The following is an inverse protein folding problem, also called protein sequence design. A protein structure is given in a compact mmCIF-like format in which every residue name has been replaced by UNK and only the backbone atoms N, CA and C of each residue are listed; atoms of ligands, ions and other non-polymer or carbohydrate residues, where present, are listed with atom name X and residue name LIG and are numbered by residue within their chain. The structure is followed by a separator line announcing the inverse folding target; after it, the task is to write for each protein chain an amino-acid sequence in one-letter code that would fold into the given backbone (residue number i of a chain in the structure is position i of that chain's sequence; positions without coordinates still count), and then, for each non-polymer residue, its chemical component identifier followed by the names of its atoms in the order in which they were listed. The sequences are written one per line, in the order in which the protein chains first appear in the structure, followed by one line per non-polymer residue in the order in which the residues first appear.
data_IF_480235454449
#
_entry.id   IF_480235454449
#
_cell.length_a   1.000
_cell.length_b   1.000
_cell.length_c   1.000
_cell.angle_alpha   90.00
_cell.angle_beta   90.00
_cell.angle_gamma   90.00
#
_symmetry.space_group_name_H-M   'P 1'
#
loop_
_entity.id
_entity.type
_entity.pdbx_description
1 polymer ?
#
# COMPACT_ATOMS: atom_id res chain seq x y z
N UNK A 1 -5.59 -35.88 9.77
CA UNK A 1 -7.33 -34.73 10.57
C UNK A 1 -6.70 -33.61 11.41
N UNK A 2 -6.73 -32.28 11.31
CA UNK A 2 -6.33 -31.94 12.57
C UNK A 2 -7.32 -31.26 13.70
N UNK A 3 -7.09 -31.41 14.51
CA UNK A 3 -8.18 -30.31 15.53
C UNK A 3 -9.31 -29.48 14.79
N UNK A 4 -8.64 -28.49 14.73
CA UNK A 4 -9.60 -27.37 13.90
C UNK A 4 -10.38 -28.18 12.67
N UNK A 5 -10.24 -29.06 11.84
CA UNK A 5 -11.20 -30.14 10.57
C UNK A 5 -12.13 -30.55 11.39
N UNK A 6 -12.05 -31.00 12.86
CA UNK A 6 -12.91 -31.85 13.76
C UNK A 6 -13.60 -31.16 14.36
N UNK A 7 -13.61 -29.82 14.63
CA UNK A 7 -14.24 -28.39 15.37
C UNK A 7 -14.96 -28.04 14.09
N UNK A 8 -14.55 -27.68 12.85
CA UNK A 8 -15.31 -27.26 11.78
C UNK A 8 -16.75 -27.84 11.72
N UNK A 9 -15.94 -29.41 10.77
CA UNK A 9 -17.29 -30.79 10.95
C UNK A 9 -18.47 -30.43 12.03
N UNK A 10 -17.89 -30.70 12.93
CA UNK A 10 -18.96 -30.51 14.44
C UNK A 10 -19.85 -29.05 14.10
N UNK A 11 -18.98 -27.90 14.03
CA UNK A 11 -19.69 -26.80 13.79
C UNK A 11 -20.74 -26.70 12.93
N UNK A 12 -20.60 -27.11 11.96
CA UNK A 12 -21.01 -27.11 10.08
C UNK A 12 -22.13 -27.69 9.93
N UNK A 13 -22.60 -29.22 11.39
CA UNK A 13 -23.49 -29.94 11.39
C UNK A 13 -24.90 -29.38 11.94
N UNK A 14 -26.49 -29.78 10.84
CA UNK A 14 -27.83 -29.13 11.47
C UNK A 14 -27.93 -29.69 13.31
N UNK A 15 -27.02 -30.20 13.63
CA UNK A 15 -27.41 -30.42 15.15
C UNK A 15 -26.51 -29.32 15.66
N UNK A 16 -25.71 -28.81 15.25
CA UNK A 16 -25.29 -27.02 15.89
C UNK A 16 -25.82 -26.08 16.01
N UNK A 17 -27.34 -25.87 15.21
CA UNK A 17 -28.28 -24.55 15.00
C UNK A 17 -28.80 -24.44 16.56
N UNK A 18 -28.90 -25.42 17.34
CA UNK A 18 -29.82 -25.11 18.44
C UNK A 18 -29.26 -24.84 19.40
N UNK A 19 -27.59 -25.01 19.29
CA UNK A 19 -26.20 -24.89 20.78
C UNK A 19 -26.22 -23.03 20.32
N UNK A 20 -26.12 -23.19 19.44
CA UNK A 20 -25.58 -21.92 18.88
C UNK A 20 -25.67 -20.45 19.56
N UNK A 21 -26.84 -19.96 19.90
CA UNK A 21 -26.53 -18.48 20.71
C UNK A 21 -26.19 -18.20 21.75
N UNK A 22 -26.27 -19.27 23.10
CA UNK A 22 -25.86 -19.32 24.34
C UNK A 22 -23.95 -19.69 24.01
N UNK A 23 -23.59 -20.37 23.54
CA UNK A 23 -22.02 -20.70 23.71
C UNK A 23 -21.74 -19.38 22.87
N UNK A 24 -22.04 -18.98 21.76
CA UNK A 24 -21.66 -17.53 20.96
C UNK A 24 -21.71 -16.42 21.83
N UNK A 25 -22.41 -16.28 22.42
CA UNK A 25 -22.74 -15.19 23.69
C UNK A 25 -21.44 -15.38 24.82
N UNK A 26 -21.31 -16.47 25.40
CA UNK A 26 -20.29 -16.71 26.08
C UNK A 26 -18.59 -16.96 25.63
N UNK A 27 -18.95 -16.99 24.63
CA UNK A 27 -17.49 -16.66 23.51
C UNK A 27 -17.18 -15.00 23.24
N UNK A 28 -18.32 -14.59 22.93
CA UNK A 28 -18.10 -13.40 22.98
C UNK A 28 -18.00 -12.42 23.81
N UNK A 29 -18.62 -12.74 24.72
CA UNK A 29 -18.42 -12.36 26.12
C UNK A 29 -17.14 -12.31 26.82
N UNK A 30 -16.43 -13.64 26.90
CA UNK A 30 -15.34 -13.63 27.27
C UNK A 30 -14.19 -13.09 26.32
N UNK A 31 -14.07 -12.95 25.17
CA UNK A 31 -13.34 -11.93 24.21
C UNK A 31 -12.87 -10.64 24.70
N UNK A 32 -14.67 -10.14 24.81
CA UNK A 32 -14.70 -8.52 25.86
C UNK A 32 -13.75 -8.42 26.54
N UNK A 33 -13.98 -9.46 27.82
CA UNK A 33 -13.49 -9.49 29.07
C UNK A 33 -12.33 -9.81 29.19
N UNK A 34 -11.40 -10.14 27.89
CA UNK A 34 -9.66 -10.54 27.53
C UNK A 34 -9.36 -8.90 26.60
N UNK A 35 -10.18 -7.85 26.37
CA UNK A 35 -10.01 -7.34 25.91
C UNK A 35 -8.90 -8.11 24.47
N UNK A 36 -9.34 -8.27 23.83
CA UNK A 36 -9.12 -8.91 22.69
C UNK A 36 -9.67 -8.24 21.74
N UNK A 37 -9.59 -7.67 20.52
CA UNK A 37 -10.44 -7.12 19.59
C UNK A 37 -11.14 -8.26 18.28
N UNK A 38 -12.21 -7.78 18.77
CA UNK A 38 -13.04 -8.45 17.84
C UNK A 38 -12.32 -8.36 16.40
N UNK A 39 -13.21 -9.51 15.88
CA UNK A 39 -12.51 -9.92 14.17
C UNK A 39 -12.83 -8.61 12.91
N UNK A 40 -14.12 -8.18 13.50
CA UNK A 40 -14.36 -6.87 12.75
C UNK A 40 -13.43 -5.57 12.81
N UNK A 41 -12.69 -5.29 13.98
CA UNK A 41 -11.43 -4.47 14.47
C UNK A 41 -10.74 -4.99 14.01
N UNK A 42 -10.36 -6.53 13.86
CA UNK A 42 -8.84 -6.40 13.06
C UNK A 42 -9.06 -6.43 11.62
N UNK A 43 -10.20 -7.07 11.25
CA UNK A 43 -10.70 -6.51 9.58
C UNK A 43 -9.98 -5.08 9.78
N UNK A 44 -10.91 -4.13 10.00
CA UNK A 44 -10.56 -2.80 9.99
C UNK A 44 -9.20 -2.23 9.53
N UNK A 45 -8.84 -2.48 10.82
CA UNK A 45 -7.22 -2.40 11.01
C UNK A 45 -6.28 -3.40 10.14
N UNK A 46 -6.83 -4.33 9.46
CA UNK A 46 -6.31 -4.55 8.47
C UNK A 46 -6.26 -3.83 7.19
N UNK A 47 -7.69 -4.00 6.92
CA UNK A 47 -7.84 -2.37 5.75
C UNK A 47 -7.32 -1.35 6.24
N UNK A 48 -6.89 -0.64 6.78
CA UNK A 48 -6.39 0.45 7.52
C UNK A 48 -4.65 0.31 7.08
N UNK A 49 -3.84 -0.72 7.57
CA UNK A 49 -2.64 -0.98 7.15
C UNK A 49 -2.32 -1.57 5.67
N UNK A 50 -3.52 -1.76 5.08
CA UNK A 50 -3.35 -2.29 3.34
C UNK A 50 -3.60 -0.40 2.86
N UNK A 51 -4.48 0.42 3.13
CA UNK A 51 -4.25 1.91 2.88
C UNK A 51 -2.77 2.09 3.05
N UNK A 52 -2.64 2.48 4.25
CA UNK A 52 -1.34 2.80 4.26
C UNK A 52 -0.16 2.43 3.45
N UNK A 53 -0.13 0.97 3.49
CA UNK A 53 1.06 -0.02 2.64
C UNK A 53 0.77 1.26 1.41
N UNK A 54 -0.75 0.82 0.65
CA UNK A 54 -0.48 1.60 -0.50
C UNK A 54 -0.52 2.71 -1.01
N UNK A 55 -0.21 3.83 0.42
CA UNK A 55 0.28 5.47 0.14
C UNK A 55 1.51 5.55 -0.14
N UNK A 56 2.39 4.36 0.66
CA UNK A 56 3.68 5.06 1.42
C UNK A 56 4.64 4.61 -0.11
N UNK A 57 3.74 3.20 -0.95
CA UNK A 57 4.13 2.98 -2.20
C UNK A 57 3.67 3.94 -3.45
N UNK A 58 2.78 4.79 -2.74
CA UNK A 58 2.28 6.11 -4.31
C UNK A 58 3.53 7.18 -3.97
N UNK A 59 3.85 7.59 -2.68
CA UNK A 59 4.78 8.65 -2.18
C UNK A 59 6.06 8.04 -2.63
N UNK A 60 6.54 6.68 -2.75
CA UNK A 60 7.61 6.30 -2.84
C UNK A 60 7.98 6.22 -4.44
N UNK A 61 6.82 5.97 -5.20
CA UNK A 61 6.86 6.37 -6.80
C UNK A 61 6.95 7.62 -6.87
N UNK A 62 6.56 8.51 -6.26
CA UNK A 62 6.08 10.54 -6.77
C UNK A 62 7.70 10.79 -6.37
N UNK A 63 8.44 10.24 -5.31
CA UNK A 63 9.67 10.87 -4.76
C UNK A 63 10.58 10.19 -6.31
N UNK A 64 10.57 9.00 -6.90
CA UNK A 64 11.30 8.44 -7.81
C UNK A 64 11.17 9.05 -8.66
N UNK A 65 9.70 9.63 -9.42
CA UNK A 65 9.56 10.62 -10.62
C UNK A 65 10.16 11.72 -10.40
N UNK A 66 10.36 12.36 -9.33
CA UNK A 66 11.10 14.42 -8.72
C UNK A 66 12.66 13.53 -9.02
N UNK A 67 12.88 12.47 -8.43
CA UNK A 67 14.43 12.12 -8.74
C UNK A 67 14.86 12.40 -9.98
N UNK A 68 13.59 11.48 -11.43
CA UNK A 68 14.25 11.31 -12.87
C UNK A 68 14.34 12.93 -12.88
N UNK A 69 13.30 13.70 -12.67
CA UNK A 69 13.27 14.87 -12.88
C UNK A 69 14.07 15.84 -12.59
N UNK A 70 14.88 15.86 -11.36
CA UNK A 70 16.07 16.94 -11.11
C UNK A 70 17.45 16.21 -11.81
N UNK A 71 17.42 14.83 -12.18
CA UNK A 71 18.40 14.55 -13.20
C UNK A 71 18.75 14.97 -14.50
N UNK A 72 17.27 15.21 -15.09
CA UNK A 72 17.15 15.61 -16.36
C UNK A 72 17.43 17.12 -15.88
N UNK A 73 16.78 17.95 -15.37
CA UNK A 73 17.48 19.27 -14.87
C UNK A 73 18.55 19.43 -14.98
N UNK A 74 19.63 18.39 -14.13
CA UNK A 74 20.80 18.78 -14.04
C UNK A 74 21.43 18.26 -15.10
N UNK A 75 21.52 17.41 -16.29
CA UNK A 75 22.14 17.76 -17.63
C UNK A 75 21.73 18.78 -18.55
N UNK A 76 20.58 19.28 -18.14
CA UNK A 76 20.48 20.27 -19.12
C UNK A 76 20.90 21.45 -18.70
N UNK A 77 21.55 21.55 -17.63
CA UNK A 77 22.09 22.88 -16.46
C UNK A 77 23.79 22.71 -17.23
N UNK A 78 24.01 21.48 -17.60
CA UNK A 78 25.58 21.02 -17.96
C UNK A 78 25.87 21.34 -19.32
N UNK A 79 25.02 20.98 -19.76
CA UNK A 79 24.54 21.25 -21.38
C UNK A 79 24.49 22.88 -21.45
N UNK A 80 23.87 23.25 -21.04
CA UNK A 80 23.70 24.93 -21.02
C UNK A 80 25.24 25.67 -20.65
N UNK A 81 25.61 24.98 -19.84
CA UNK A 81 26.89 25.64 -19.21
C UNK A 81 28.17 25.22 -20.27
N UNK A 82 27.85 24.13 -20.80
CA UNK A 82 29.09 24.01 -21.61
C UNK A 82 29.04 24.84 -22.94
N UNK A 83 27.80 25.20 -23.10
CA UNK A 83 27.52 25.49 -24.19
C UNK A 83 27.60 27.51 -24.58
N UNK A 84 27.33 27.92 -22.92
CA UNK A 84 27.96 29.20 -22.61
C UNK A 84 29.54 29.69 -22.86
N UNK A 85 30.10 28.15 -22.23
CA UNK A 85 31.75 28.22 -21.81
C UNK A 85 31.99 28.30 -23.57
N UNK A 86 31.61 28.05 -24.31
CA UNK A 86 32.00 27.79 -26.45
C UNK A 86 31.05 29.23 -26.94
N UNK A 87 30.59 30.04 -26.08
CA UNK A 87 29.68 31.40 -26.87
C UNK A 87 31.03 31.98 -26.49
N UNK A 88 31.58 32.84 -27.54
CA UNK A 88 32.22 33.82 -27.78
C UNK A 88 32.05 35.24 -26.36
N UNK A 89 33.12 35.66 -26.14
CA UNK A 89 32.85 36.76 -25.18
C UNK A 89 31.90 37.70 -24.97
N UNK A 90 31.15 37.88 -24.18
CA UNK A 90 29.94 38.69 -24.72
C UNK A 90 30.12 39.96 -24.83
N UNK A 91 29.40 40.44 -26.08
CA UNK A 91 29.51 41.88 -26.31
C UNK A 91 28.72 42.87 -25.52
N UNK A 92 28.94 44.15 -25.34
CA UNK A 92 28.28 45.29 -24.45
C UNK A 92 26.91 44.88 -24.56
N UNK A 93 26.44 45.09 -25.85
CA UNK A 93 24.95 44.32 -25.34
C UNK A 93 24.21 43.29 -24.60
N UNK A 94 24.91 42.22 -24.61
CA UNK A 94 24.47 40.95 -24.17
C UNK A 94 25.30 41.08 -22.59
N UNK A 95 26.24 42.02 -21.89
CA UNK A 95 26.08 42.17 -20.87
C UNK A 95 25.27 42.69 -20.36
N UNK A 96 24.27 44.17 -21.12
CA UNK A 96 23.56 44.71 -20.68
C UNK A 96 21.98 43.96 -20.68
N UNK A 97 22.01 42.92 -21.49
CA UNK A 97 20.68 42.06 -21.41
C UNK A 97 20.91 41.41 -20.35
N UNK A 98 22.29 40.28 -19.53
CA UNK A 98 22.16 40.16 -18.72
C UNK A 98 21.79 40.58 -17.62
N UNK A 99 22.36 41.75 -17.42
CA UNK A 99 22.21 42.35 -16.04
C UNK A 99 20.43 42.29 -15.77
N UNK A 100 19.52 42.99 -16.90
CA UNK A 100 18.21 43.06 -16.93
C UNK A 100 17.68 42.04 -16.80
N UNK A 101 18.31 40.28 -17.23
CA UNK A 101 17.74 39.45 -17.08
C UNK A 101 17.60 39.00 -15.83
N UNK A 102 18.80 39.28 -14.62
CA UNK A 102 19.32 39.15 -13.52
C UNK A 102 18.48 39.92 -12.65
N UNK A 103 18.20 41.24 -12.63
CA UNK A 103 17.15 42.17 -12.24
C UNK A 103 15.35 41.81 -12.18
N UNK A 104 15.46 41.00 -13.69
CA UNK A 104 13.62 40.45 -13.80
C UNK A 104 13.64 39.41 -12.85
N UNK A 105 14.71 38.50 -12.56
CA UNK A 105 14.86 37.30 -11.93
C UNK A 105 14.91 37.18 -10.14
N UNK A 106 15.32 38.66 -9.85
CA UNK A 106 15.56 39.25 -8.32
C UNK A 106 14.30 40.05 -8.29
N UNK A 107 13.38 40.78 -9.32
CA UNK A 107 12.16 40.74 -9.40
C UNK A 107 10.78 39.42 -8.80
N UNK A 108 11.31 38.53 -9.82
CA UNK A 108 10.36 37.55 -9.59
C UNK A 108 10.37 36.64 -8.26
N UNK A 109 11.58 36.67 -7.58
CA UNK A 109 11.93 36.27 -6.25
C UNK A 109 11.46 36.90 -5.34
N UNK A 110 11.80 38.19 -5.64
CA UNK A 110 10.78 38.94 -4.71
C UNK A 110 9.85 38.90 -4.70
N UNK A 111 8.90 38.70 -5.29
CA UNK A 111 7.29 38.55 -5.86
C UNK A 111 6.99 36.89 -4.80
N UNK A 112 7.82 35.92 -5.48
CA UNK A 112 7.61 34.43 -5.09
C UNK A 112 7.55 34.50 -3.46
N UNK A 113 8.64 35.60 -3.00
CA UNK A 113 8.65 35.11 -1.59
C UNK A 113 7.33 36.07 -0.74
N UNK A 114 7.12 37.04 -1.27
CA UNK A 114 6.02 37.81 -1.07
C UNK A 114 4.52 37.09 -1.02
N UNK A 115 4.28 36.03 -2.01
CA UNK A 115 3.63 35.15 -2.49
C UNK A 115 3.32 33.92 -1.36
N UNK A 116 4.82 33.47 -0.77
CA UNK A 116 4.97 32.56 0.26
C UNK A 116 4.61 33.04 1.42
N UNK A 117 4.92 34.37 1.75
CA UNK A 117 4.45 34.88 3.31
C UNK A 117 2.79 35.51 3.15
N UNK A 118 2.15 35.61 1.93
CA UNK A 118 0.84 35.83 2.04
C UNK A 118 0.11 34.44 2.40
N UNK A 119 0.58 33.22 1.66
CA UNK A 119 0.26 32.14 2.05
C UNK A 119 0.39 31.59 3.09
N UNK A 120 1.24 32.01 4.27
CA UNK A 120 1.62 31.42 5.31
C UNK A 120 0.79 32.64 5.84
N UNK A 121 0.98 33.24 5.92
CA UNK A 121 -0.31 34.27 6.81
C UNK A 121 -1.55 34.23 6.68
N UNK A 122 -2.41 33.42 5.69
CA UNK A 122 -3.67 33.20 5.18
C UNK A 122 -3.80 31.38 5.99
N UNK A 123 -3.39 30.81 6.39
CA UNK A 123 -3.25 29.45 6.51
C UNK A 123 -3.09 29.62 8.06
N UNK A 124 -2.31 30.95 8.62
CA UNK A 124 -1.91 30.91 10.48
C UNK A 124 -3.26 31.41 10.89
N UNK A 125 -4.42 32.45 9.58
CA UNK A 125 -5.38 33.04 9.56
C UNK A 125 -6.32 32.08 9.61
N UNK A 126 -6.41 30.72 8.83
CA UNK A 126 -7.31 29.59 9.13
C UNK A 126 -7.08 28.65 10.05
N UNK A 127 -5.92 28.47 10.80
CA UNK A 127 -5.78 27.39 11.96
C UNK A 127 -6.26 28.33 13.40
N UNK A 128 -6.25 29.81 13.54
CA UNK A 128 -6.83 30.60 13.92
C UNK A 128 -8.26 30.84 14.49
N UNK A 129 -8.72 30.94 12.98
CA UNK A 129 -10.24 30.25 13.04
C UNK A 129 -10.76 28.81 13.66
N UNK A 130 -10.11 28.00 13.00
CA UNK A 130 -10.22 26.58 13.71
C UNK A 130 -9.96 26.77 15.04
N UNK A 131 -9.20 27.29 15.58
CA UNK A 131 -8.67 27.02 17.21
C UNK A 131 -10.08 27.99 17.59
N UNK A 132 -10.77 28.82 17.29
CA UNK A 132 -11.34 29.61 18.01
C UNK A 132 -13.08 28.72 17.62
N UNK A 133 -12.73 27.66 16.90
CA UNK A 133 -14.32 26.93 16.32
C UNK A 133 -14.45 25.98 17.51
N UNK A 134 -13.16 25.26 17.42
CA UNK A 134 -12.96 24.43 18.84
C UNK A 134 -13.46 25.10 20.50
N UNK A 135 -12.93 25.96 20.46
CA UNK A 135 -13.14 26.57 21.62
C UNK A 135 -14.66 26.66 21.63
N UNK A 136 -15.43 27.03 20.92
CA UNK A 136 -16.95 27.35 21.10
C UNK A 136 -17.33 25.76 20.84
N UNK A 137 -17.02 25.14 20.44
CA UNK A 137 -17.50 23.29 20.40
C UNK A 137 -17.05 23.27 21.85
N UNK A 138 -16.32 23.19 22.28
CA UNK A 138 -15.74 22.87 23.91
C UNK A 138 -16.83 23.74 24.68
N UNK A 139 -17.30 24.62 24.58
CA UNK A 139 -18.12 25.99 25.78
C UNK A 139 -19.37 25.06 25.56
N UNK A 140 -19.77 24.68 24.74
CA UNK A 140 -21.03 24.05 24.18
C UNK A 140 -21.18 22.54 24.61
N UNK A 141 -20.32 21.82 24.27
CA UNK A 141 -20.16 20.42 25.18
C UNK A 141 -20.47 21.17 26.67
N UNK A 142 -19.80 21.40 27.44
CA UNK A 142 -19.69 21.94 28.52
C UNK A 142 -20.82 22.57 29.02
N UNK A 143 -21.48 23.02 28.13
CA UNK A 143 -23.02 24.19 28.44
C UNK A 143 -24.10 22.46 28.43
N UNK A 144 -23.89 21.88 27.75
CA UNK A 144 -24.99 20.08 27.72
C UNK A 144 -24.54 19.42 29.02
N UNK A 145 -23.01 19.01 29.48
CA UNK A 145 -22.86 18.55 30.39
C UNK A 145 -23.47 19.21 31.38
N UNK A 146 -23.07 20.23 31.76
CA UNK A 146 -23.62 20.77 32.92
C UNK A 146 -25.40 21.16 33.27
N UNK A 147 -25.64 21.29 32.13
CA UNK A 147 -27.39 20.79 31.78
C UNK A 147 -27.92 20.06 32.64
N UNK A 148 -28.78 20.34 33.94
CA UNK A 148 -29.09 19.09 34.93
C UNK A 148 -29.80 17.65 34.14
N UNK A 149 -29.13 16.60 34.18
CA UNK A 149 -29.72 15.71 33.58
C UNK A 149 -31.36 15.38 34.02
N UNK A 150 -32.08 16.20 32.73
CA UNK A 150 -33.80 16.36 33.16
C UNK A 150 -34.03 14.85 33.94
N UNK A 151 -34.33 15.54 35.05
CA UNK A 151 -34.91 14.26 35.88
C UNK A 151 -36.48 13.58 35.13
N UNK A 152 -35.53 12.16 35.10
CA UNK A 152 -36.32 10.96 34.35
C UNK A 152 -37.73 11.21 33.78
N UNK A 153 -38.16 11.91 32.91
CA UNK A 153 -39.40 12.09 32.43
C UNK A 153 -40.16 10.57 32.88
N UNK A 154 -40.97 11.10 33.98
CA UNK A 154 -41.41 10.10 35.05
C UNK A 154 -42.39 9.29 33.24
N UNK A 155 -41.77 7.90 33.28
CA UNK A 155 -42.28 7.21 32.18
C UNK A 155 -43.81 7.12 31.96
N UNK A 156 -43.90 8.14 30.95
CA UNK A 156 -45.56 8.42 30.74
C UNK A 156 -45.92 7.00 29.74
N UNK A 157 -46.99 6.30 30.43
CA UNK A 157 -47.40 4.93 29.47
C UNK A 157 -47.03 5.24 28.00
N UNK A 158 -46.16 4.23 27.62
CA UNK A 158 -45.99 4.47 26.11
C UNK A 158 -47.42 3.68 25.76
N UNK A 159 -48.56 5.01 25.26
CA UNK A 159 -49.55 4.48 24.63
C UNK A 159 -49.64 3.41 23.54
N UNK A 160 -49.72 2.19 23.39
CA UNK A 160 -49.79 1.15 22.46
C UNK A 160 -50.02 1.95 21.05
N UNK A 161 -49.20 2.66 20.28
CA UNK A 161 -49.07 2.81 19.20
C UNK A 161 -49.69 1.54 18.29
N UNK A 162 -51.17 1.58 17.41
CA UNK A 162 -51.44 0.17 17.20
C UNK A 162 -50.20 0.29 15.82
N UNK A 163 -48.76 -0.86 16.05
CA UNK A 163 -48.15 -1.23 14.87
C UNK A 163 -49.11 -1.57 13.52
N UNK A 164 -49.61 -0.39 12.52
CA UNK A 164 -50.41 -1.03 11.74
C UNK A 164 -49.64 -1.71 10.72
N UNK A 165 -49.78 -3.23 10.50
CA UNK A 165 -49.19 -4.34 10.25
C UNK A 165 -48.66 -3.98 8.65
N UNK A 166 -47.28 -3.63 8.29
CA UNK A 166 -46.82 -3.29 7.32
C UNK A 166 -47.04 -4.63 6.22
N UNK A 167 -47.06 -4.59 4.93
CA UNK A 167 -47.09 -5.53 4.53
C UNK A 167 -46.34 -6.23 4.38
N UNK A 168 -46.25 -7.74 4.45
CA UNK A 168 -45.01 -8.93 4.34
C UNK A 168 -44.87 -8.43 2.76
N UNK A 169 -43.78 -8.10 2.78
CA UNK A 169 -43.11 -8.14 1.72
C UNK A 169 -42.35 -9.62 1.38
N UNK A 170 -42.34 -10.22 0.05
CA UNK A 170 -41.95 -11.41 0.50
C UNK A 170 -40.59 -11.73 0.14
N UNK A 171 -40.41 -12.69 1.27
CA UNK A 171 -39.02 -12.86 1.51
C UNK A 171 -38.55 -13.58 0.20
N UNK A 172 -37.37 -13.06 -0.70
CA UNK A 172 -36.96 -13.55 -1.62
C UNK A 172 -36.43 -15.12 -1.29
N UNK A 173 -37.15 -15.75 -1.99
CA UNK A 173 -36.66 -17.47 -2.02
C UNK A 173 -35.09 -17.84 -1.60
N UNK A 174 -34.51 -18.31 -0.55
CA UNK A 174 -32.98 -18.87 -0.39
C UNK A 174 -32.87 -19.52 -1.95
N UNK A 175 -31.95 -18.43 -2.55
CA UNK A 175 -31.37 -19.53 -3.50
C UNK A 175 -29.92 -19.64 -2.73
N UNK A 176 -29.93 -21.39 -2.96
CA UNK A 176 -28.83 -22.05 -3.04
C UNK A 176 -27.30 -21.36 -3.51
N UNK A 177 -26.90 -20.60 -3.15
CA UNK A 177 -25.70 -19.77 -3.53
C UNK A 177 -24.48 -21.68 -3.39
N UNK A 178 -24.12 -22.28 -4.24
CA UNK A 178 -23.16 -22.65 -4.67
C UNK A 178 -21.81 -21.82 -4.66
N UNK A 179 -21.40 -21.92 -3.32
CA UNK A 179 -20.21 -21.21 -2.62
C UNK A 179 -19.00 -21.66 -3.68
N UNK A 180 -18.92 -20.84 -4.89
CA UNK A 180 -17.79 -21.31 -5.98
C UNK A 180 -17.83 -20.29 -6.64
N UNK A 181 -18.58 -19.01 -6.32
CA UNK A 181 -18.68 -17.69 -7.27
C UNK A 181 -17.29 -16.95 -6.90
N UNK A 182 -16.89 -17.01 -5.41
CA UNK A 182 -15.65 -16.30 -4.93
C UNK A 182 -14.46 -16.60 -5.03
N UNK A 183 -14.17 -17.23 -6.24
CA UNK A 183 -13.18 -18.05 -7.08
C UNK A 183 -13.30 -17.41 -8.80
N UNK A 184 -14.11 -16.54 -8.89
CA UNK A 184 -14.67 -16.35 -10.21
C UNK A 184 -13.56 -15.04 -10.34
N UNK A 185 -12.52 -14.95 -10.99
CA UNK A 185 -11.88 -13.70 -11.09
C UNK A 185 -10.33 -13.88 -11.42
N UNK A 186 -9.77 -14.66 -10.59
CA UNK A 186 -8.52 -14.86 -10.80
C UNK A 186 -8.52 -15.82 -12.00
N UNK A 187 -8.47 -15.15 -13.04
CA UNK A 187 -8.31 -15.68 -14.31
C UNK A 187 -6.92 -16.76 -14.74
N UNK A 188 -7.65 -18.06 -15.05
CA UNK A 188 -6.60 -19.07 -14.48
C UNK A 188 -5.26 -18.62 -15.83
N UNK A 189 -3.98 -18.61 -14.82
CA UNK A 189 -2.51 -18.64 -15.66
C UNK A 189 -2.53 -19.53 -16.33
N UNK A 190 -3.30 -20.62 -16.71
CA UNK A 190 -3.27 -21.80 -17.41
C UNK A 190 -2.95 -21.69 -18.68
N UNK A 191 -2.97 -20.26 -19.35
CA UNK A 191 -2.02 -20.11 -20.68
C UNK A 191 -1.17 -19.73 -20.72
N UNK A 192 -0.72 -19.04 -19.53
CA UNK A 192 0.85 -18.67 -19.25
C UNK A 192 1.89 -19.48 -19.28
N UNK A 193 2.83 -20.21 -19.86
CA UNK A 193 3.53 -21.24 -20.01
C UNK A 193 4.80 -20.72 -18.78
N UNK A 194 5.26 -21.88 -18.14
CA UNK A 194 6.39 -21.25 -17.47
C UNK A 194 7.67 -20.74 -17.62
N UNK A 195 8.40 -19.16 -16.71
CA UNK A 195 9.29 -18.86 -16.89
C UNK A 195 10.63 -19.18 -17.21
N UNK A 196 10.65 -20.56 -16.76
CA UNK A 196 11.90 -20.79 -17.06
C UNK A 196 12.11 -21.65 -18.54
N UNK A 197 13.52 -21.22 -19.10
CA UNK A 197 13.94 -21.58 -20.49
C UNK A 197 13.48 -23.01 -20.88
N UNK A 198 12.66 -23.24 -22.28
CA UNK A 198 12.17 -24.55 -22.53
C UNK A 198 11.01 -25.21 -21.94
N UNK A 199 10.73 -24.64 -20.70
CA UNK A 199 9.64 -24.90 -19.99
C UNK A 199 8.25 -24.69 -20.54
N UNK A 200 7.26 -25.75 -21.17
CA UNK A 200 5.91 -25.36 -21.52
C UNK A 200 4.43 -25.99 -20.75
N UNK A 201 5.06 -26.21 -19.71
CA UNK A 201 4.12 -26.75 -18.32
C UNK A 201 3.47 -25.24 -18.07
N UNK A 202 2.53 -25.70 -17.75
CA UNK A 202 1.13 -24.32 -17.38
C UNK A 202 2.08 -24.11 -16.02
N UNK A 203 2.17 -22.34 -15.92
CA UNK A 203 2.16 -21.14 -14.91
C UNK A 203 0.99 -22.06 -13.65
N UNK A 204 1.75 -22.11 -12.35
CA UNK A 204 1.13 -22.48 -11.17
C UNK A 204 1.39 -20.82 -10.20
N UNK A 205 2.27 -20.15 -10.00
CA UNK A 205 2.11 -19.46 -9.09
C UNK A 205 3.86 -18.95 -9.48
N UNK A 206 3.95 -17.09 -9.22
CA UNK A 206 5.42 -16.79 -9.46
C UNK A 206 6.12 -16.85 -11.22
N UNK A 207 4.96 -16.89 -12.03
CA UNK A 207 5.86 -17.29 -13.22
C UNK A 207 6.06 -18.77 -13.30
N UNK A 208 6.20 -19.57 -12.79
CA UNK A 208 6.41 -20.85 -12.83
C UNK A 208 5.13 -22.16 -12.48
N UNK A 209 5.58 -23.24 -13.17
CA UNK A 209 5.09 -24.58 -12.93
C UNK A 209 5.09 -24.77 -11.71
N UNK A 210 4.42 -26.27 -11.62
CA UNK A 210 4.84 -26.25 -10.08
C UNK A 210 6.04 -26.72 -9.60
N UNK A 211 6.93 -27.78 -10.81
CA UNK A 211 7.92 -28.23 -10.27
C UNK A 211 9.52 -27.36 -10.24
N UNK A 212 9.49 -26.18 -11.09
CA UNK A 212 10.15 -25.32 -10.81
C UNK A 212 9.68 -24.00 -9.58
N UNK A 213 8.61 -23.71 -9.32
CA UNK A 213 8.35 -23.16 -8.21
C UNK A 213 8.87 -23.66 -7.12
N UNK A 214 8.83 -25.86 -6.95
CA UNK A 214 9.18 -26.08 -5.72
C UNK A 214 11.13 -25.79 -5.66
N UNK A 215 11.58 -25.53 -6.72
CA UNK A 215 13.29 -25.40 -7.58
C UNK A 215 13.58 -24.18 -6.75
N UNK A 216 12.70 -22.98 -7.19
CA UNK A 216 12.86 -21.51 -7.19
C UNK A 216 13.12 -21.54 -5.72
N UNK A 217 11.73 -22.19 -4.63
CA UNK A 217 11.76 -21.88 -3.14
C UNK A 217 12.75 -22.16 -2.34
N UNK A 218 13.50 -23.37 -2.90
CA UNK A 218 14.23 -24.19 -2.13
C UNK A 218 15.77 -23.35 -2.72
N UNK A 219 15.51 -22.68 -3.77
CA UNK A 219 17.27 -21.86 -3.88
C UNK A 219 17.71 -23.21 -4.95
N UNK A 220 17.49 -24.09 -5.70
CA UNK A 220 17.82 -24.60 -6.75
C UNK A 220 17.55 -24.59 -8.08
N UNK A 221 16.86 -23.59 -8.34
CA UNK A 221 16.39 -23.08 -9.75
C UNK A 221 17.98 -22.00 -10.24
N UNK A 222 18.74 -22.25 -10.80
CA UNK A 222 19.46 -21.48 -11.78
C UNK A 222 18.67 -20.36 -12.84
N UNK A 223 19.74 -19.54 -12.56
CA UNK A 223 19.03 -18.42 -13.60
C UNK A 223 17.93 -17.59 -12.74
N UNK A 224 17.21 -17.80 -11.82
CA UNK A 224 16.43 -16.58 -11.12
C UNK A 224 16.72 -16.44 -9.80
N UNK A 225 16.10 -14.71 -9.21
CA UNK A 225 16.43 -14.72 -8.22
C UNK A 225 15.57 -15.38 -6.70
N UNK A 226 15.63 -15.91 -6.05
CA UNK A 226 15.19 -17.06 -5.47
C UNK A 226 14.67 -16.05 -4.30
N UNK A 227 13.36 -16.54 -3.29
CA UNK A 227 12.92 -15.95 -2.29
C UNK A 227 13.73 -15.30 -1.45
N UNK A 228 14.85 -14.86 -0.85
CA UNK A 228 15.84 -14.04 0.01
C UNK A 228 16.65 -13.01 -1.20
N UNK A 229 16.29 -12.99 -2.31
CA UNK A 229 17.43 -12.38 -3.18
C UNK A 229 18.76 -13.28 -3.69
N UNK A 230 18.41 -14.50 -3.32
CA UNK A 230 19.92 -15.16 -3.52
C UNK A 230 19.58 -15.55 -5.11
N UNK A 231 20.64 -15.24 -5.81
CA UNK A 231 21.14 -15.47 -7.11
C UNK A 231 22.71 -16.78 -7.18
N UNK A 232 22.19 -18.01 -7.96
CA UNK A 232 23.36 -18.92 -7.78
C UNK A 232 23.70 -19.29 -9.06
N UNK A 233 25.34 -19.56 -9.15
CA UNK A 233 25.78 -19.53 -10.59
C UNK A 233 27.00 -20.64 -10.64
N UNK A 234 26.77 -21.81 -10.17
CA UNK A 234 27.98 -22.92 -10.26
C UNK A 234 28.18 -22.93 -8.62
N UNK A 235 29.33 -22.62 -8.50
CA UNK A 235 29.65 -22.52 -7.17
C UNK A 235 29.99 -21.10 -5.95
N UNK A 236 29.17 -19.69 -6.92
CA UNK A 236 29.15 -18.37 -6.60
C UNK A 236 27.80 -18.45 -6.27
N UNK A 237 27.72 -17.44 -5.11
CA UNK A 237 26.68 -16.89 -5.12
C UNK A 237 26.18 -15.27 -4.41
N UNK A 238 25.34 -14.99 -5.05
CA UNK A 238 24.79 -13.33 -4.82
C UNK A 238 23.89 -12.71 -4.04
N UNK A 239 24.11 -11.89 -3.57
CA UNK A 239 22.48 -11.25 -3.00
C UNK A 239 22.25 -10.17 -3.46
N UNK A 240 20.94 -9.89 -3.83
CA UNK A 240 20.09 -8.86 -4.68
C UNK A 240 18.95 -8.09 -3.95
N UNK A 241 18.37 -7.41 -4.64
CA UNK A 241 17.55 -6.67 -3.79
C UNK A 241 16.18 -8.05 -3.75
N UNK A 242 15.69 -7.99 -2.47
CA UNK A 242 14.06 -8.78 -3.03
C UNK A 242 13.14 -8.33 -3.55
N UNK A 243 12.69 -7.08 -3.81
CA UNK A 243 12.23 -6.74 -4.93
C UNK A 243 12.94 -7.10 -6.09
N UNK A 244 13.52 -8.24 -6.65
CA UNK A 244 13.82 -9.01 -7.80
C UNK A 244 13.41 -9.99 -7.76
N UNK A 245 12.61 -10.76 -6.95
CA UNK A 245 12.43 -11.89 -6.55
C UNK A 245 11.63 -12.43 -7.83
N UNK A 246 12.18 -13.49 -8.29
CA UNK A 246 11.13 -14.42 -9.31
C UNK A 246 11.50 -13.90 -10.81
N UNK A 247 12.35 -12.82 -11.02
CA UNK A 247 12.79 -12.16 -12.15
C UNK A 247 14.08 -13.45 -12.64
N UNK A 248 14.46 -13.06 -13.93
CA UNK A 248 15.58 -13.96 -14.58
C UNK A 248 16.63 -12.84 -14.27
N UNK A 249 17.70 -13.16 -14.42
CA UNK A 249 18.72 -13.15 -13.99
C UNK A 249 19.73 -13.90 -15.00
N UNK A 250 20.92 -12.81 -15.81
CA UNK A 250 21.73 -13.06 -16.28
C UNK A 250 23.51 -12.61 -15.21
N UNK A 251 24.10 -13.50 -15.39
CA UNK A 251 25.49 -13.18 -15.04
C UNK A 251 26.32 -13.00 -15.80
N UNK A 252 26.89 -11.84 -15.34
CA UNK A 252 27.93 -11.42 -17.32
C UNK A 252 29.43 -11.81 -16.26
N UNK A 253 30.21 -12.24 -16.85
CA UNK A 253 31.47 -12.67 -16.07
C UNK A 253 32.35 -13.62 -15.12
N UNK A 254 33.41 -13.77 -14.74
CA UNK A 254 33.60 -14.97 -13.66
C UNK A 254 33.92 -14.60 -12.29
N UNK A 255 33.54 -16.33 -11.25
CA UNK A 255 33.96 -15.67 -10.23
C UNK A 255 33.08 -14.29 -9.27
N UNK A 256 34.33 -13.98 -8.49
CA UNK A 256 33.89 -12.93 -7.50
C UNK A 256 33.28 -11.24 -8.33
N UNK A 257 33.52 -10.62 -9.28
CA UNK A 257 34.01 -10.05 -10.18
C UNK A 257 32.63 -10.29 -11.44
N UNK A 258 31.87 -11.14 -11.48
CA UNK A 258 30.91 -11.17 -11.97
C UNK A 258 29.50 -10.07 -11.77
N UNK A 259 29.05 -9.35 -12.59
CA UNK A 259 28.06 -8.58 -12.56
C UNK A 259 27.07 -9.38 -12.77
N UNK A 260 25.80 -9.43 -12.18
CA UNK A 260 24.24 -9.72 -11.65
C UNK A 260 23.52 -8.73 -12.44
N UNK A 261 22.65 -9.16 -13.70
CA UNK A 261 22.05 -8.79 -14.74
C UNK A 261 20.57 -9.06 -14.34
N UNK A 262 19.62 -8.33 -14.39
CA UNK A 262 17.75 -8.94 -13.78
C UNK A 262 17.23 -8.02 -15.09
N UNK A 263 16.62 -8.79 -15.80
CA UNK A 263 16.04 -8.34 -16.72
C UNK A 263 16.71 -7.10 -17.80
N UNK A 264 18.07 -7.25 -17.88
CA UNK A 264 19.25 -6.56 -18.68
C UNK A 264 20.27 -4.95 -18.09
N UNK A 265 19.47 -5.25 -16.50
CA UNK A 265 19.66 -4.06 -15.81
C UNK A 265 21.03 -4.60 -15.34
N UNK A 266 21.86 -4.07 -14.44
CA UNK A 266 23.11 -4.34 -14.01
C UNK A 266 22.94 -4.15 -12.13
N UNK A 267 22.60 -5.12 -11.33
CA UNK A 267 21.77 -4.70 -10.49
C UNK A 267 23.16 -4.65 -9.56
N UNK A 268 23.89 -4.02 -8.47
CA UNK A 268 24.22 -3.78 -6.88
C UNK A 268 23.79 -5.13 -6.28
N UNK A 269 25.01 -6.55 -6.57
CA UNK A 269 24.98 -7.51 -5.86
C UNK A 269 25.90 -7.94 -4.86
N UNK A 270 25.73 -8.31 -3.99
CA UNK A 270 27.03 -8.94 -2.43
C UNK A 270 27.25 -9.99 -2.45
N UNK A 271 28.61 -10.18 -2.99
CA UNK A 271 29.07 -11.81 -3.02
C UNK A 271 28.69 -12.87 -2.00
N UNK A 272 28.05 -13.83 -1.45
CA UNK A 272 27.99 -14.55 -0.44
C UNK A 272 28.51 -15.41 -0.48
N UNK A 273 29.37 -16.38 0.57
CA UNK A 273 30.21 -17.91 0.52
C UNK A 273 28.81 -18.45 0.26
N UNK A 274 29.09 -19.78 -0.41
CA UNK A 274 28.18 -20.66 -0.60
C UNK A 274 27.74 -21.24 0.80
N UNK A 275 26.52 -21.53 1.16
CA UNK A 275 25.96 -22.41 2.24
C UNK A 275 25.79 -23.79 1.59
#
# INVERSE_FOLDING_TARGET
MGVKDLFARVVSGSAGRVVETPVRDIVQEAFRQAEIPSPQELQAVRAEVSRLTAEVHALRNQLSALTDVVKVQQEQLERAEAERARAPAPTEDLTRAVALAQANSEAIAAVSEAQAAALEAGLNAQRAAHDDAIARLEAQLSELRARPEAAPVAAAPVAAVPVEAAPAEAAPAAADDDDDAGRRGRKSLSHLHCKAPGCTEPHRSKGFCGKHYQGWRRGRLEGFVGPEGAVRDGEHAWRVDPRFEGEPVEVVGHGAAAQVQVNGEVVPAESVAAA
#
